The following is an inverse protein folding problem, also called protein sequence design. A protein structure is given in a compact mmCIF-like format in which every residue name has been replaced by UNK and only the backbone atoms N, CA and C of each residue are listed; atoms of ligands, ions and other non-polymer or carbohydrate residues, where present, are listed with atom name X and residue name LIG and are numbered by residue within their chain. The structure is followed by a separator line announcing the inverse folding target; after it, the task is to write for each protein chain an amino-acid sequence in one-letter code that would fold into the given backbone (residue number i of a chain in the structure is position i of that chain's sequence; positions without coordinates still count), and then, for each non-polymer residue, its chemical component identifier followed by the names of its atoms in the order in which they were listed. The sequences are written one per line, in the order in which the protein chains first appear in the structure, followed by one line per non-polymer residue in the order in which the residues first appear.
data_IF_065975542651
#
_entry.id   IF_065975542651
#
_cell.length_a   1.000
_cell.length_b   1.000
_cell.length_c   1.000
_cell.angle_alpha   90.00
_cell.angle_beta   90.00
_cell.angle_gamma   90.00
#
_symmetry.space_group_name_H-M   'P 1'
#
loop_
_entity.id
_entity.type
_entity.pdbx_description
1 polymer ?
#
# COMPACT_ATOMS: atom_id res chain seq x y z
N UNK A 1 10.16 -10.84 -0.09
CA UNK A 1 9.68 -10.02 0.61
C UNK A 1 9.18 -10.22 1.66
N UNK A 2 9.90 -9.87 2.97
CA UNK A 2 9.76 -10.66 4.21
C UNK A 2 9.07 -9.19 4.69
N UNK A 3 8.23 -9.43 6.06
CA UNK A 3 7.80 -8.54 6.94
C UNK A 3 9.14 -7.10 7.52
N UNK A 4 10.07 -7.63 7.47
CA UNK A 4 11.02 -6.38 8.09
C UNK A 4 11.68 -5.60 6.80
N UNK A 5 11.38 -6.19 5.36
CA UNK A 5 11.68 -5.45 4.32
C UNK A 5 10.66 -4.18 4.08
N UNK A 6 9.67 -4.04 4.81
CA UNK A 6 8.37 -3.11 4.45
C UNK A 6 8.20 -2.47 5.93
N UNK A 7 8.56 -3.16 7.08
CA UNK A 7 8.03 -2.57 7.92
C UNK A 7 8.41 -0.78 8.18
N UNK A 8 9.73 -0.52 7.84
CA UNK A 8 10.21 0.64 7.90
C UNK A 8 9.59 1.27 7.35
N UNK A 9 9.54 1.66 5.96
CA UNK A 9 8.82 2.32 4.98
C UNK A 9 7.39 2.31 5.42
N UNK A 10 6.85 1.74 5.64
CA UNK A 10 5.11 1.45 5.99
C UNK A 10 4.90 2.49 7.32
N UNK A 11 5.80 2.43 8.44
CA UNK A 11 5.54 3.77 9.20
C UNK A 11 6.02 4.80 8.55
N UNK A 12 6.90 5.35 8.19
CA UNK A 12 7.64 6.63 7.32
C UNK A 12 6.01 7.11 6.50
N UNK A 13 5.38 6.43 5.56
CA UNK A 13 4.49 6.66 4.74
C UNK A 13 3.12 6.99 5.38
N UNK A 14 2.99 6.25 6.79
CA UNK A 14 1.94 6.56 7.31
C UNK A 14 1.91 7.77 8.29
N UNK A 15 3.52 7.91 8.66
CA UNK A 15 3.15 9.35 9.74
C UNK A 15 3.08 10.17 8.41
N UNK A 16 3.63 10.14 6.93
CA UNK A 16 3.41 11.15 6.46
C UNK A 16 1.93 11.28 5.70
N UNK A 17 1.02 10.52 6.02
CA UNK A 17 -0.61 10.52 5.96
C UNK A 17 -1.03 9.89 4.55
N UNK A 18 -0.11 8.82 4.44
CA UNK A 18 -0.11 8.16 3.18
C UNK A 18 -1.46 7.01 3.37
N UNK A 19 -1.86 6.71 2.52
CA UNK A 19 -2.90 5.28 2.35
C UNK A 19 -1.70 3.96 2.05
N UNK A 20 -1.96 2.77 2.65
CA UNK A 20 -1.66 1.77 2.40
C UNK A 20 -2.58 0.19 2.12
N UNK A 21 -2.45 -0.19 0.78
CA UNK A 21 -3.54 -0.55 0.01
C UNK A 21 -2.88 -2.14 -0.25
N UNK A 22 -3.27 -3.23 -0.66
CA UNK A 22 -2.87 -4.63 -1.59
C UNK A 22 -3.16 -4.12 -2.86
N UNK A 23 -2.52 -5.10 -3.77
CA UNK A 23 -2.84 -4.84 -5.10
C UNK A 23 -4.29 -5.49 -5.01
N UNK A 24 -4.87 -6.17 -4.61
CA UNK A 24 -6.15 -6.27 -4.93
C UNK A 24 -7.57 -5.20 -4.48
N UNK A 25 -6.75 -3.81 -3.80
CA UNK A 25 -7.06 -2.87 -3.38
C UNK A 25 -8.13 -2.98 -1.86
N UNK A 26 -7.28 -4.15 -0.88
CA UNK A 26 -7.93 -4.01 0.25
C UNK A 26 -7.03 -3.08 1.51
N UNK A 27 -7.02 -3.15 2.64
CA UNK A 27 -6.29 -2.03 3.27
C UNK A 27 -4.96 -3.30 3.29
N UNK A 28 -3.93 -2.54 3.79
CA UNK A 28 -3.08 -3.24 3.93
C UNK A 28 -2.04 -3.69 5.40
N UNK A 29 -1.56 -4.71 5.91
CA UNK A 29 -0.87 -4.79 7.01
C UNK A 29 0.19 -5.62 6.33
N UNK A 30 1.04 -5.70 7.51
CA UNK A 30 2.70 -6.74 7.34
C UNK A 30 2.73 -8.16 7.36
N UNK A 31 1.12 -8.77 7.09
CA UNK A 31 1.36 -10.01 7.01
C UNK A 31 1.56 -10.25 5.30
N UNK A 32 0.98 -9.10 4.87
CA UNK A 32 0.96 -8.84 3.31
C UNK A 32 2.38 -9.27 2.34
N UNK A 33 2.30 -9.78 1.78
CA UNK A 33 4.08 -9.43 0.43
C UNK A 33 3.89 -8.13 -0.22
N UNK A 34 2.60 -8.08 -0.97
CA UNK A 34 2.18 -6.87 -2.16
C UNK A 34 2.15 -5.54 -1.07
N UNK A 35 2.39 -4.82 -1.42
CA UNK A 35 2.07 -2.97 -0.90
C UNK A 35 1.86 -2.18 -2.00
N UNK A 36 1.08 -1.37 -1.68
CA UNK A 36 0.59 -0.32 -2.52
C UNK A 36 0.70 1.03 -1.44
N UNK A 37 2.17 2.30 -1.15
CA UNK A 37 1.70 3.71 -1.15
C UNK A 37 0.89 4.41 -1.76
N UNK A 38 0.22 5.04 -1.26
CA UNK A 38 -0.10 6.33 -2.34
C UNK A 38 -0.80 7.73 -1.50
N UNK A 39 -0.43 8.98 -2.15
CA UNK A 39 -1.44 9.90 -1.40
C UNK A 39 -2.79 9.75 -1.23
N UNK A 40 -3.97 10.46 -0.15
CA UNK A 40 -5.00 10.43 -0.26
C UNK A 40 -5.81 10.36 -1.22
N UNK A 41 -6.57 9.54 -2.47
CA UNK A 41 -7.47 9.56 -2.90
C UNK A 41 -7.01 9.40 -4.39
N UNK A 42 -5.48 8.36 -4.19
CA UNK A 42 -4.86 8.13 -5.22
C UNK A 42 -5.07 6.97 -5.61
N UNK A 43 -5.49 6.00 -4.94
CA UNK A 43 -6.06 4.44 -5.05
C UNK A 43 -6.36 4.06 -6.01
N UNK A 44 -8.02 5.35 -6.31
CA UNK A 44 -8.80 4.90 -7.41
C UNK A 44 -8.03 4.99 -8.96
N UNK A 45 -7.04 5.74 -9.11
CA UNK A 45 -5.87 5.19 -9.93
C UNK A 45 -5.57 3.95 -10.81
N UNK A 46 -5.48 3.49 -9.08
CA UNK A 46 -4.32 2.13 -9.70
C UNK A 46 -5.47 1.19 -9.77
N UNK A 47 -6.64 1.17 -8.98
CA UNK A 47 -7.58 0.24 -9.09
C UNK A 47 -8.15 0.09 -11.08
N UNK A 48 -7.92 0.83 -11.63
CA UNK A 48 -8.12 0.79 -13.59
C UNK A 48 -7.06 0.42 -14.17
N UNK A 49 -5.73 0.41 -13.68
CA UNK A 49 -4.82 -0.60 -14.18
C UNK A 49 -5.19 -1.51 -13.89
N UNK A 50 -5.59 -2.20 -13.03
CA UNK A 50 -5.57 -4.17 -12.86
C UNK A 50 -7.37 -4.43 -13.07
N UNK A 51 -7.74 -3.93 -13.81
CA UNK A 51 -8.86 -4.19 -14.44
C UNK A 51 -9.18 -5.03 -16.02
N UNK A 52 -7.52 -5.34 -16.51
CA UNK A 52 -7.30 -5.55 -17.49
C UNK A 52 -6.74 -6.86 -18.16
#
# INVERSE_FOLDING_TARGET
IFPWDQAAGAAIVRSLGYELHRWSGEAWDLRHADIIACRPGMATLLAVVHRC
#
